data_IF_474004339003
#
_entry.id   IF_474004339003
#
_cell.length_a   1.000
_cell.length_b   1.000
_cell.length_c   1.000
_cell.angle_alpha   90.00
_cell.angle_beta   90.00
_cell.angle_gamma   90.00
#
_symmetry.space_group_name_H-M   'P 1'
#
loop_
_entity.id
_entity.type
_entity.pdbx_description
1 polymer ?
#
# COMPACT_ATOMS: atom_id res chain seq x y z
N UNK A 1 -3.60 13.34 -14.41
CA UNK A 1 -2.99 12.53 -14.23
C UNK A 1 -4.34 11.61 -13.69
N UNK A 2 -4.34 10.06 -14.20
CA UNK A 2 -5.31 9.51 -13.51
C UNK A 2 -4.35 8.58 -12.15
N UNK A 3 -4.93 8.84 -11.21
CA UNK A 3 -4.10 8.56 -10.05
C UNK A 3 -4.71 6.83 -9.75
N UNK A 4 -3.93 6.12 -10.10
CA UNK A 4 -3.93 4.39 -9.69
C UNK A 4 -4.06 4.17 -7.94
N UNK A 5 -5.06 4.48 -7.20
CA UNK A 5 -4.85 3.96 -5.66
C UNK A 5 -3.68 2.32 -5.54
N UNK A 6 -2.58 2.29 -4.89
CA UNK A 6 -1.86 1.13 -5.33
C UNK A 6 -2.58 0.82 -3.68
N UNK A 7 -3.84 -0.24 -3.94
CA UNK A 7 -3.91 -0.65 -2.21
C UNK A 7 -3.25 -2.03 -2.24
N UNK A 8 -2.33 -1.93 -1.16
CA UNK A 8 -1.59 -3.27 -0.57
C UNK A 8 -2.67 -4.18 0.26
N UNK A 9 -3.08 -5.06 -0.46
CA UNK A 9 -4.33 -6.18 0.24
C UNK A 9 -3.76 -7.10 1.49
N UNK A 10 -2.41 -6.50 2.19
CA UNK A 10 -2.50 -6.72 3.76
C UNK A 10 -2.01 -6.38 4.06
N UNK A 11 -1.28 -4.84 3.76
CA UNK A 11 -0.90 -3.75 4.56
C UNK A 11 -1.80 -2.49 4.84
N UNK A 12 -2.30 -2.27 5.70
CA UNK A 12 -3.43 -1.24 5.87
C UNK A 12 -2.07 0.03 6.06
N UNK A 13 -1.27 -0.05 7.28
CA UNK A 13 -0.45 0.97 6.80
C UNK A 13 0.81 1.20 5.62
N UNK A 14 0.66 0.33 4.66
CA UNK A 14 1.48 0.66 3.46
C UNK A 14 0.15 1.60 2.43
N UNK A 15 -0.75 0.69 2.94
CA UNK A 15 -1.82 1.88 2.04
C UNK A 15 -2.71 3.20 2.01
N UNK A 16 -2.09 3.39 3.74
CA UNK A 16 -2.44 4.72 4.68
C UNK A 16 -1.30 5.77 3.86
N UNK A 17 0.14 4.91 3.97
CA UNK A 17 0.92 5.63 3.55
C UNK A 17 1.15 6.13 2.35
N UNK A 18 0.77 5.17 1.35
CA UNK A 18 0.48 5.72 -0.28
C UNK A 18 -0.51 6.41 -0.05
N UNK A 19 -1.82 6.29 0.07
CA UNK A 19 -2.65 7.25 0.15
C UNK A 19 -2.53 9.01 0.42
N UNK A 20 -1.58 8.82 1.54
CA UNK A 20 -1.32 9.98 2.28
C UNK A 20 0.27 10.62 1.30
N UNK A 21 0.96 10.13 0.41
CA UNK A 21 1.63 10.25 -0.87
C UNK A 21 0.95 11.09 -1.56
N UNK A 22 0.06 10.46 -2.53
CA UNK A 22 -0.74 10.57 -3.43
C UNK A 22 -1.71 12.05 -3.14
N UNK A 23 -1.95 12.16 -1.79
CA UNK A 23 -2.89 13.36 -1.37
C UNK A 23 -1.51 15.20 -1.61
N UNK A 24 0.28 14.30 -1.07
CA UNK A 24 0.58 15.26 -1.03
C UNK A 24 1.07 15.75 -2.80
N UNK A 25 1.05 14.82 -3.30
CA UNK A 25 1.68 14.94 -4.68
C UNK A 25 0.77 15.46 -5.51
N UNK A 26 -0.98 15.51 -5.27
CA UNK A 26 -2.13 16.34 -5.71
C UNK A 26 -1.46 17.74 -5.50
N UNK A 27 -1.92 18.06 -4.07
CA UNK A 27 -1.58 19.26 -3.47
C UNK A 27 -0.63 20.21 -4.31
N UNK A 28 0.63 19.12 -3.81
CA UNK A 28 1.84 19.84 -4.91
C UNK A 28 1.49 20.43 -6.30
N UNK A 29 1.02 19.62 -6.92
CA UNK A 29 0.50 19.76 -8.60
C UNK A 29 -0.62 20.58 -8.79
N UNK A 30 -1.47 20.27 -7.88
CA UNK A 30 -2.64 21.85 -7.96
C UNK A 30 -1.66 23.41 -7.55
N UNK A 31 -0.58 23.44 -6.58
CA UNK A 31 0.25 24.54 -6.39
C UNK A 31 0.79 24.74 -7.20
N UNK A 32 1.69 24.00 -7.75
CA UNK A 32 2.57 23.90 -8.81
C UNK A 32 1.66 24.83 -9.97
N UNK A 33 0.41 24.28 -10.64
CA UNK A 33 -0.23 25.01 -12.16
C UNK A 33 -1.06 26.16 -11.38
N UNK A 34 -1.18 26.59 -10.37
CA UNK A 34 -1.63 27.97 -9.65
C UNK A 34 -0.38 29.25 -10.04
N UNK A 35 0.96 28.47 -9.10
CA UNK A 35 1.82 29.37 -9.77
C UNK A 35 2.34 29.44 -11.03
N UNK A 36 2.19 28.53 -12.03
CA UNK A 36 2.36 28.66 -13.11
C UNK A 36 1.30 29.95 -14.24
N UNK A 37 0.13 29.86 -14.19
CA UNK A 37 -1.12 30.77 -13.91
C UNK A 37 -0.67 32.23 -13.16
N UNK A 38 0.18 32.28 -11.55
CA UNK A 38 0.05 33.23 -11.77
C UNK A 38 1.83 34.17 -12.16
N UNK A 39 2.43 32.91 -13.23
CA UNK A 39 3.68 33.56 -13.89
C UNK A 39 3.01 34.49 -14.87
N UNK A 40 1.99 34.94 -15.09
CA UNK A 40 1.51 35.26 -16.69
C UNK A 40 1.30 37.05 -15.94
N UNK A 41 1.00 37.27 -14.70
CA UNK A 41 0.76 38.37 -14.17
C UNK A 41 2.39 38.89 -13.37
N UNK A 42 3.03 37.68 -12.69
CA UNK A 42 4.33 38.36 -11.84
C UNK A 42 5.31 37.95 -12.24
N UNK A 43 5.40 37.58 -13.54
CA UNK A 43 6.81 36.55 -14.18
C UNK A 43 7.18 35.75 -14.00
N UNK A 44 8.76 35.52 -15.03
CA UNK A 44 8.60 34.34 -15.37
C UNK A 44 9.68 32.93 -13.95
N UNK A 45 9.87 34.35 -12.53
CA UNK A 45 10.21 33.19 -11.01
C UNK A 45 9.27 32.15 -11.01
N UNK A 46 8.04 32.76 -10.61
CA UNK A 46 6.78 31.83 -10.70
C UNK A 46 7.14 30.26 -11.73
N UNK A 47 7.62 30.55 -12.94
CA UNK A 47 7.16 29.03 -13.87
C UNK A 47 8.42 28.32 -13.30
N UNK A 48 9.91 28.81 -12.43
CA UNK A 48 10.51 28.00 -12.32
C UNK A 48 10.47 27.12 -11.23
N UNK A 49 9.52 27.66 -9.97
CA UNK A 49 9.21 27.30 -8.90
C UNK A 49 8.07 26.02 -9.27
N UNK A 50 6.97 26.86 -9.79
CA UNK A 50 6.19 25.83 -10.49
C UNK A 50 6.23 24.35 -11.04
N UNK A 51 7.37 24.34 -11.94
CA UNK A 51 8.10 23.02 -12.59
C UNK A 51 8.85 22.48 -11.60
N UNK A 52 9.37 22.92 -10.45
CA UNK A 52 9.91 22.42 -9.21
C UNK A 52 9.05 21.51 -8.64
N UNK A 53 7.68 22.29 -8.65
CA UNK A 53 7.36 21.35 -7.39
C UNK A 53 6.45 20.58 -8.17
N UNK A 54 6.22 20.50 -9.78
CA UNK A 54 5.87 19.48 -10.19
C UNK A 54 6.84 17.95 -10.24
N UNK A 55 8.40 18.43 -10.43
CA UNK A 55 9.26 17.45 -10.17
C UNK A 55 8.82 16.91 -8.56
N UNK A 56 8.58 17.51 -7.68
CA UNK A 56 8.63 17.07 -6.29
C UNK A 56 7.09 16.09 -6.41
N UNK A 57 6.56 16.48 -6.86
CA UNK A 57 5.29 15.95 -6.76
C UNK A 57 5.57 14.34 -7.71
N UNK A 58 5.85 14.83 -8.79
CA UNK A 58 6.43 13.46 -9.38
C UNK A 58 7.08 12.50 -8.83
N UNK A 59 8.18 13.14 -7.59
CA UNK A 59 9.41 12.43 -7.36
C UNK A 59 8.20 11.50 -5.84
N UNK A 60 7.24 12.67 -4.94
CA UNK A 60 6.27 11.50 -4.79
C UNK A 60 5.66 10.48 -4.60
N UNK A 61 4.92 10.75 -5.35
CA UNK A 61 4.12 9.72 -5.98
C UNK A 61 4.90 8.46 -6.78
N UNK A 62 5.91 8.76 -7.99
CA UNK A 62 6.50 7.22 -8.11
C UNK A 62 7.53 7.02 -7.21
N UNK A 63 8.35 7.67 -6.07
CA UNK A 63 9.42 7.06 -5.50
C UNK A 63 8.70 6.87 -4.15
N UNK A 64 7.72 7.37 -3.44
CA UNK A 64 7.77 7.14 -1.98
C UNK A 64 6.55 6.57 -1.95
N UNK A 65 5.04 6.88 -3.21
CA UNK A 65 3.96 6.08 -2.77
C UNK A 65 4.61 4.46 -3.36
N UNK A 66 4.90 4.18 -4.31
CA UNK A 66 5.04 3.62 -4.64
C UNK A 66 5.99 2.54 -4.77
N UNK A 67 7.74 2.69 -4.69
CA UNK A 67 8.52 1.82 -4.05
C UNK A 67 8.82 1.91 -2.55
N UNK A 68 8.88 2.87 -1.96
CA UNK A 68 8.97 2.50 -0.54
C UNK A 68 7.37 2.07 -0.12
N UNK A 69 6.27 2.39 -0.24
CA UNK A 69 5.13 1.95 0.01
C UNK A 69 5.31 0.23 0.00
N UNK A 70 5.80 -0.18 -1.19
CA UNK A 70 5.96 -2.07 -1.80
C UNK A 70 6.79 -2.27 -0.22
N UNK A 71 7.96 -1.34 -0.32
CA UNK A 71 8.85 -2.27 0.82
C UNK A 71 8.26 -2.25 2.46
N UNK A 72 7.07 -1.22 2.84
CA UNK A 72 6.51 -0.72 3.96
C UNK A 72 5.47 -2.35 3.84
N UNK A 73 4.89 -2.07 2.69
CA UNK A 73 3.77 -3.26 2.71
C UNK A 73 4.64 -4.90 2.65
N UNK A 74 5.84 -4.96 1.80
CA UNK A 74 6.40 -6.33 2.16
C UNK A 74 6.96 -6.64 3.63
N UNK A 75 7.54 -5.68 4.31
CA UNK A 75 8.11 -5.78 5.99
C UNK A 75 6.68 -5.90 6.44
N UNK A 76 5.72 -5.47 6.75
CA UNK A 76 4.46 -5.38 7.27
C UNK A 76 3.91 -6.65 7.12
N UNK A 77 3.61 -7.06 6.44
CA UNK A 77 2.98 -8.82 5.29
C UNK A 77 4.18 -9.88 6.07
N UNK A 78 5.52 -9.62 5.70
CA UNK A 78 5.73 -10.84 6.16
C UNK A 78 5.96 -10.64 7.66
N UNK A 79 5.96 -9.87 9.09
CA UNK A 79 5.62 -9.88 10.13
C UNK A 79 4.28 -10.31 10.30
N UNK A 80 3.11 -10.13 9.76
CA UNK A 80 1.81 -10.19 9.95
C UNK A 80 1.60 -11.56 9.56
N UNK A 81 2.17 -12.41 8.69
CA UNK A 81 2.03 -13.58 8.22
C UNK A 81 2.04 -14.90 8.90
N UNK A 82 3.23 -14.13 9.62
CA UNK A 82 3.58 -15.45 10.94
C UNK A 82 2.70 -15.13 12.19
N UNK A 83 1.85 -14.07 12.83
CA UNK A 83 1.83 -13.67 13.93
C UNK A 83 -0.07 -13.16 13.55
N UNK A 84 -0.68 -12.94 12.49
CA UNK A 84 -1.82 -12.43 12.72
C UNK A 84 -2.97 -14.04 11.94
N UNK A 85 -3.42 -14.73 12.12
CA UNK A 85 -4.37 -15.60 11.84
C UNK A 85 -4.91 -15.65 10.60
N UNK A 86 -5.98 -14.08 10.99
CA UNK A 86 -6.40 -14.13 9.60
C UNK A 86 -5.59 -13.80 8.08
N UNK A 87 -4.77 -13.11 8.11
CA UNK A 87 -3.60 -12.81 7.60
C UNK A 87 -3.06 -14.06 6.36
N UNK A 88 -2.80 -14.90 7.35
CA UNK A 88 -2.58 -16.47 6.79
C UNK A 88 -3.81 -17.05 6.51
N UNK A 89 -4.63 -17.07 6.89
CA UNK A 89 -6.26 -17.52 6.34
C UNK A 89 -6.75 -16.89 4.82
N UNK A 90 -6.65 -15.97 4.86
CA UNK A 90 -6.80 -14.92 3.58
C UNK A 90 -5.33 -15.17 2.19
N UNK A 91 -4.07 -15.80 3.02
CA UNK A 91 -3.14 -15.91 2.08
C UNK A 91 -3.54 -17.51 1.30
N UNK A 92 -3.74 -18.51 2.69
CA UNK A 92 -3.90 -19.49 2.23
C UNK A 92 -5.21 -19.56 1.04
N UNK A 93 -6.64 -19.13 1.71
CA UNK A 93 -7.47 -18.78 0.98
C UNK A 93 -7.48 -18.41 -0.88
N UNK A 94 -6.44 -17.52 -1.01
CA UNK A 94 -5.82 -17.23 -2.12
C UNK A 94 -5.11 -18.17 -2.88
N UNK A 95 -4.63 -19.02 -2.50
CA UNK A 95 -4.26 -20.32 -3.07
C UNK A 95 -2.77 -20.08 -3.02
N UNK A 96 -1.88 -19.26 -2.23
CA UNK A 96 -0.74 -18.59 -2.09
C UNK A 96 -0.02 -19.87 -1.40
N UNK A 97 -0.55 -20.29 -0.42
CA UNK A 97 0.34 -21.71 0.14
C UNK A 97 -0.94 -22.39 1.12
N UNK A 98 -0.04 -23.42 1.04
CA UNK A 98 -1.03 -25.19 1.68
C UNK A 98 -1.38 -24.07 3.39
N UNK A 99 -2.77 -25.28 3.73
CA UNK A 99 -2.30 -24.90 5.05
C UNK A 99 -1.63 -25.31 5.97
N UNK A 100 -0.93 -26.40 5.68
CA UNK A 100 -0.30 -27.50 6.31
C UNK A 100 1.18 -26.35 6.60
N UNK A 101 1.72 -25.85 5.59
CA UNK A 101 2.87 -24.99 5.44
C UNK A 101 2.52 -23.86 6.05
N UNK A 102 1.13 -22.96 6.70
CA UNK A 102 1.00 -21.81 7.74
C UNK A 102 0.92 -22.18 8.81
N UNK A 103 0.25 -23.59 9.00
CA UNK A 103 0.03 -24.08 10.55
C UNK A 103 0.72 -24.22 10.77
N UNK A 104 2.49 -24.58 10.76
CA UNK A 104 3.63 -24.96 11.08
C UNK A 104 4.75 -23.65 11.32
N UNK A 105 4.08 -22.62 10.30
CA UNK A 105 4.71 -21.13 10.48
C UNK A 105 3.86 -20.43 11.35
N UNK A 106 2.28 -20.33 11.40
CA UNK A 106 1.99 -19.40 12.25
C UNK A 106 1.26 -20.30 13.40
N UNK A 107 1.47 -20.61 15.06
CA UNK A 107 0.63 -21.35 15.73
C UNK A 107 -0.59 -20.60 15.87
N UNK A 108 -0.82 -19.41 15.28
CA UNK A 108 -2.33 -18.75 16.15
C UNK A 108 -3.39 -19.18 14.87
N UNK A 109 -2.86 -18.96 13.75
CA UNK A 109 -3.39 -19.86 12.83
C UNK A 109 -4.10 -21.14 13.06
N UNK A 110 -2.83 -22.28 13.43
CA UNK A 110 -3.30 -23.06 13.17
C UNK A 110 -4.56 -23.23 14.71
N UNK A 111 -4.57 -22.92 15.52
CA UNK A 111 -5.28 -22.95 16.69
C UNK A 111 -6.52 -22.56 16.72
N UNK A 112 -6.94 -21.44 15.40
CA UNK A 112 -8.19 -20.70 15.00
C UNK A 112 -8.83 -21.59 13.18
N UNK A 113 -7.75 -22.17 12.68
CA UNK A 113 -8.61 -22.58 11.82
C UNK A 113 -7.93 -23.88 11.30
N UNK A 114 -8.99 -24.97 10.78
CA UNK A 114 -8.99 -26.11 10.40
C UNK A 114 -9.04 -26.94 8.77
N UNK A 115 -8.96 -27.63 8.02
CA UNK A 115 -9.27 -28.31 7.19
C UNK A 115 -10.38 -28.76 7.33
N UNK A 116 -11.35 -28.47 6.90
CA UNK A 116 -12.81 -29.47 7.18
C UNK A 116 -12.81 -30.77 5.48
N UNK A 117 -13.63 -31.31 5.68
CA UNK A 117 -13.70 -32.59 4.41
C UNK A 117 -13.89 -31.95 3.32
N UNK A 118 -13.88 -30.95 2.55
CA UNK A 118 -13.51 -30.75 1.74
C UNK A 118 -12.56 -30.17 1.10
N UNK A 119 -11.36 -30.12 1.85
CA UNK A 119 -10.14 -29.35 1.70
C UNK A 119 -9.87 -27.65 1.76
N UNK A 120 -11.34 -27.53 1.89
CA UNK A 120 -11.16 -25.80 2.89
C UNK A 120 -10.82 -25.14 4.36
N UNK A 121 -10.41 -24.67 4.91
CA UNK A 121 -10.15 -24.01 5.53
C UNK A 121 -11.19 -23.15 6.53
N UNK A 122 -11.75 -23.38 7.63
CA UNK A 122 -12.59 -23.30 8.45
C UNK A 122 -12.20 -22.74 9.59
N UNK A 123 -13.21 -22.12 10.37
CA UNK A 123 -12.66 -21.84 11.58
C UNK A 123 -12.94 -22.97 12.49
N UNK A 124 -12.07 -23.32 13.40
CA UNK A 124 -12.13 -24.65 14.63
C UNK A 124 -13.29 -24.21 14.92
N UNK A 125 -14.43 -24.99 15.26
CA UNK A 125 -15.75 -25.10 15.98
C UNK A 125 -15.23 -25.38 17.59
N UNK A 126 -15.14 -24.66 18.65
CA UNK A 126 -14.85 -24.99 20.24
C UNK A 126 -15.95 -25.75 20.61
#
# INVERSE_FOLDING_TARGET
MIFFFTTFEYSNKATIFALFMDLIAYILSVVGLILLFLSVWFGARFVYIGLLLFVLAFFFYFFMGSKLGRRIARKDFHKKIYTDPIVAYNYVNNGHATYEEMAAKNPAFAAKYELNQFGKVTLRKK
#
